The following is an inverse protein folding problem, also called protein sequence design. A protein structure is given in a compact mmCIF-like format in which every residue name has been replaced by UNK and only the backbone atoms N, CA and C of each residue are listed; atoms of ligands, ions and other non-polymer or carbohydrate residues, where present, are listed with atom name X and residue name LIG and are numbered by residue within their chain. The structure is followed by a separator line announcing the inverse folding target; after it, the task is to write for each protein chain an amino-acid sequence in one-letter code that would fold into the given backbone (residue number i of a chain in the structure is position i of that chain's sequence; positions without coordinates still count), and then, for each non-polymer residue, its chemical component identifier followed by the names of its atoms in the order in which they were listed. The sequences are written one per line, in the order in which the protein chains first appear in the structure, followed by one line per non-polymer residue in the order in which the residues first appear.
data_IF_214090462851
#
_entry.id   IF_214090462851
#
_cell.length_a   1.000
_cell.length_b   1.000
_cell.length_c   1.000
_cell.angle_alpha   90.00
_cell.angle_beta   90.00
_cell.angle_gamma   90.00
#
_symmetry.space_group_name_H-M   'P 1'
#
loop_
_entity.id
_entity.type
_entity.pdbx_description
1 polymer ?
#
# COMPACT_ATOMS: atom_id res chain seq x y z
N UNK A 1 7.41 -7.99 58.09
CA UNK A 1 6.96 -8.96 57.26
C UNK A 1 6.71 -8.26 55.59
N UNK A 2 8.35 -7.80 55.67
CA UNK A 2 9.74 -9.26 54.57
C UNK A 2 8.68 -9.78 53.68
N UNK A 3 9.59 -8.92 52.54
CA UNK A 3 9.88 -10.19 51.25
C UNK A 3 10.67 -9.26 50.15
N UNK A 4 11.83 -8.94 50.08
CA UNK A 4 13.03 -8.19 49.38
C UNK A 4 12.68 -9.05 48.23
N UNK A 5 12.34 -8.27 47.45
CA UNK A 5 12.81 -8.82 45.59
C UNK A 5 14.19 -8.64 45.05
N UNK A 6 15.20 -9.12 45.48
CA UNK A 6 16.69 -9.01 44.61
C UNK A 6 16.17 -8.75 43.38
N UNK A 7 16.91 -7.89 42.94
CA UNK A 7 17.24 -7.13 41.22
C UNK A 7 18.96 -7.37 41.31
N UNK A 8 18.99 -8.96 40.42
CA UNK A 8 20.33 -9.23 40.24
C UNK A 8 20.36 -8.80 38.53
N UNK A 9 21.42 -7.54 38.62
CA UNK A 9 22.14 -7.22 37.31
C UNK A 9 23.12 -8.34 37.02
N UNK A 10 22.64 -8.65 35.54
CA UNK A 10 23.76 -9.81 35.38
C UNK A 10 24.74 -9.22 33.82
N UNK A 11 25.74 -8.78 34.17
CA UNK A 11 26.53 -8.20 33.40
C UNK A 11 27.13 -9.30 32.44
N UNK A 12 26.55 -9.13 31.03
CA UNK A 12 26.89 -10.44 29.94
C UNK A 12 28.16 -10.12 29.56
N UNK A 13 29.46 -10.63 29.78
CA UNK A 13 30.94 -10.66 29.22
C UNK A 13 31.02 -11.78 28.11
N UNK A 14 31.14 -10.72 27.19
CA UNK A 14 31.29 -11.15 25.80
C UNK A 14 32.71 -11.89 25.46
N UNK A 15 32.40 -13.15 26.01
CA UNK A 15 33.89 -14.01 25.57
C UNK A 15 33.72 -14.34 23.75
N UNK A 16 34.73 -13.95 23.15
CA UNK A 16 34.91 -14.15 21.86
C UNK A 16 35.72 -15.80 21.73
N UNK A 17 34.81 -16.35 21.48
CA UNK A 17 35.28 -17.74 20.71
C UNK A 17 35.57 -17.51 19.54
N UNK A 18 36.81 -18.05 18.88
CA UNK A 18 37.65 -18.26 17.66
C UNK A 18 36.47 -19.51 17.29
N UNK A 19 35.87 -19.86 16.48
CA UNK A 19 35.44 -20.88 16.02
C UNK A 19 36.27 -21.11 14.79
N UNK A 20 37.52 -21.86 15.09
CA UNK A 20 38.48 -22.53 14.04
C UNK A 20 37.68 -23.34 13.65
N UNK A 21 36.70 -23.24 12.62
CA UNK A 21 36.36 -24.19 11.29
C UNK A 21 37.47 -25.10 11.00
N UNK A 22 36.81 -26.26 11.44
CA UNK A 22 37.73 -27.75 11.09
C UNK A 22 37.08 -27.89 9.56
N UNK A 23 38.26 -27.65 8.53
CA UNK A 23 37.77 -27.94 7.25
C UNK A 23 37.66 -29.38 6.97
N UNK A 24 36.55 -30.10 6.85
CA UNK A 24 36.29 -31.55 6.53
C UNK A 24 36.96 -31.56 5.19
N UNK A 25 38.25 -31.42 4.52
CA UNK A 25 38.66 -32.27 3.38
C UNK A 25 38.22 -33.27 2.45
N UNK A 26 37.21 -33.42 2.25
CA UNK A 26 36.89 -34.38 1.38
C UNK A 26 38.24 -35.01 0.72
N UNK A 27 38.73 -36.12 1.19
CA UNK A 27 39.78 -36.88 0.53
C UNK A 27 39.54 -36.87 -1.26
N UNK A 28 40.95 -36.40 -1.86
CA UNK A 28 40.94 -36.38 -3.08
C UNK A 28 40.66 -37.94 -4.05
N UNK A 29 39.99 -38.08 -4.92
CA UNK A 29 39.91 -39.22 -5.51
C UNK A 29 41.36 -39.99 -5.91
N UNK A 30 41.51 -41.51 -6.08
CA UNK A 30 42.68 -41.80 -5.85
C UNK A 30 42.96 -41.51 -7.91
N UNK A 31 44.53 -41.41 -8.10
CA UNK A 31 45.11 -41.32 -9.36
C UNK A 31 44.66 -42.78 -10.11
N UNK A 32 43.76 -41.84 -11.36
CA UNK A 32 43.70 -42.99 -12.59
C UNK A 32 44.94 -43.47 -13.13
N UNK A 33 44.80 -45.38 -13.18
CA UNK A 33 45.97 -45.77 -13.58
C UNK A 33 46.53 -44.79 -14.87
N UNK A 34 47.49 -45.02 -15.62
CA UNK A 34 47.98 -44.82 -16.65
C UNK A 34 47.59 -44.80 -18.09
N UNK A 35 46.66 -44.79 -18.39
CA UNK A 35 45.94 -45.12 -19.47
C UNK A 35 46.95 -44.76 -20.82
N UNK A 36 47.42 -45.67 -20.86
CA UNK A 36 48.17 -45.71 -22.47
C UNK A 36 47.77 -45.56 -23.64
N UNK A 37 46.27 -44.74 -23.59
CA UNK A 37 45.93 -44.66 -24.88
C UNK A 37 46.55 -43.88 -25.92
N UNK A 38 47.26 -45.20 -26.97
CA UNK A 38 48.02 -44.19 -28.13
C UNK A 38 46.98 -42.75 -28.66
N UNK A 39 47.09 -41.67 -28.97
CA UNK A 39 46.79 -40.60 -29.48
C UNK A 39 46.17 -41.17 -31.10
N UNK A 40 45.54 -41.37 -31.02
CA UNK A 40 44.41 -41.63 -32.68
C UNK A 40 44.27 -40.24 -33.18
N UNK A 41 45.90 -40.51 -34.33
CA UNK A 41 46.27 -38.94 -35.27
C UNK A 41 44.58 -38.31 -35.40
N UNK A 42 44.35 -37.15 -34.42
CA UNK A 42 43.09 -36.14 -34.91
C UNK A 42 43.31 -36.12 -35.97
N UNK A 43 41.83 -37.01 -36.69
CA UNK A 43 41.01 -36.72 -38.03
C UNK A 43 41.22 -35.46 -38.37
N UNK A 44 41.97 -34.89 -39.01
CA UNK A 44 41.79 -33.57 -40.32
C UNK A 44 40.18 -33.18 -40.30
N UNK A 45 39.33 -33.05 -39.88
CA UNK A 45 38.22 -32.01 -40.30
C UNK A 45 38.32 -31.44 -41.73
N UNK A 46 37.97 -32.19 -42.80
CA UNK A 46 37.83 -31.49 -44.02
C UNK A 46 37.52 -29.88 -44.33
N UNK A 47 38.20 -29.42 -45.04
CA UNK A 47 37.89 -27.96 -45.50
C UNK A 47 36.23 -27.82 -45.82
N UNK A 48 35.62 -28.93 -45.82
CA UNK A 48 34.03 -29.10 -45.92
C UNK A 48 33.05 -28.94 -44.39
N UNK A 49 33.73 -30.11 -43.38
CA UNK A 49 33.48 -30.36 -42.61
C UNK A 49 33.68 -28.71 -41.10
N UNK A 50 34.94 -28.28 -41.78
CA UNK A 50 35.31 -27.05 -40.62
C UNK A 50 34.45 -25.45 -41.81
N UNK A 51 33.93 -25.73 -42.76
CA UNK A 51 33.11 -25.11 -42.91
C UNK A 51 31.63 -24.71 -43.13
N UNK A 52 31.36 -26.01 -42.84
CA UNK A 52 30.07 -26.72 -42.18
C UNK A 52 29.99 -26.07 -40.82
N UNK A 53 30.92 -26.28 -39.73
CA UNK A 53 31.04 -26.11 -38.49
C UNK A 53 30.90 -24.53 -38.63
N UNK A 54 31.82 -23.73 -39.27
CA UNK A 54 32.08 -22.30 -39.57
C UNK A 54 30.30 -21.74 -40.09
N UNK A 55 29.82 -22.34 -40.93
CA UNK A 55 28.54 -22.06 -41.28
C UNK A 55 27.45 -22.11 -40.15
N UNK A 56 27.42 -23.22 -39.34
CA UNK A 56 26.77 -23.29 -38.02
C UNK A 56 27.24 -22.56 -37.17
N UNK A 57 28.48 -21.50 -37.04
CA UNK A 57 28.51 -20.83 -35.77
C UNK A 57 28.07 -19.75 -35.76
N UNK A 58 26.86 -19.24 -37.47
CA UNK A 58 26.32 -17.59 -37.69
C UNK A 58 24.74 -18.03 -37.69
N UNK A 59 24.19 -18.59 -36.91
CA UNK A 59 22.96 -18.47 -36.72
C UNK A 59 22.72 -17.32 -35.05
N UNK A 60 22.52 -15.89 -35.42
CA UNK A 60 22.38 -14.65 -34.33
C UNK A 60 21.17 -15.42 -34.09
N UNK A 61 20.79 -15.35 -32.38
CA UNK A 61 19.52 -15.79 -31.45
C UNK A 61 18.30 -14.55 -32.23
N UNK A 62 17.88 -15.59 -31.73
CA UNK A 62 16.36 -14.60 -32.49
C UNK A 62 15.20 -14.64 -31.50
N UNK A 63 14.43 -13.54 -31.44
CA UNK A 63 13.26 -13.51 -30.04
C UNK A 63 12.65 -14.75 -30.12
N UNK A 64 12.14 -15.20 -31.60
CA UNK A 64 11.46 -16.86 -31.81
C UNK A 64 12.07 -17.77 -31.31
N UNK A 65 13.36 -17.86 -31.20
CA UNK A 65 14.20 -19.33 -30.22
C UNK A 65 13.65 -18.58 -28.70
N UNK A 66 13.67 -18.03 -27.87
CA UNK A 66 13.59 -17.93 -27.04
C UNK A 66 12.57 -18.72 -26.28
N UNK A 67 11.26 -19.18 -27.13
CA UNK A 67 10.21 -19.66 -26.49
C UNK A 67 10.25 -21.36 -26.71
N UNK A 68 11.99 -21.23 -27.46
CA UNK A 68 12.04 -23.25 -27.33
C UNK A 68 12.43 -23.84 -26.33
N UNK A 69 13.53 -22.93 -25.49
CA UNK A 69 14.06 -23.08 -24.12
C UNK A 69 13.14 -23.03 -22.75
N UNK A 70 12.46 -21.03 -23.04
CA UNK A 70 11.80 -20.74 -21.77
C UNK A 70 10.29 -20.85 -22.02
N UNK A 71 9.93 -21.42 -21.39
CA UNK A 71 8.29 -21.17 -20.97
C UNK A 71 7.35 -20.40 -20.67
N UNK A 72 8.13 -20.13 -19.18
CA UNK A 72 7.47 -19.26 -18.15
C UNK A 72 7.24 -17.50 -19.00
N UNK A 73 8.99 -17.12 -18.81
CA UNK A 73 8.73 -15.55 -19.35
C UNK A 73 7.99 -15.14 -20.53
N UNK A 74 8.07 -15.81 -21.77
CA UNK A 74 6.90 -15.92 -22.68
C UNK A 74 5.07 -15.85 -22.42
N UNK A 75 4.96 -16.91 -21.64
CA UNK A 75 3.81 -16.99 -21.18
C UNK A 75 3.22 -15.43 -20.40
N UNK A 76 4.42 -15.78 -19.36
CA UNK A 76 4.12 -14.03 -18.07
C UNK A 76 4.22 -12.81 -19.27
N UNK A 77 4.77 -12.59 -20.07
CA UNK A 77 4.55 -11.40 -21.38
C UNK A 77 3.51 -11.88 -21.92
N UNK A 78 2.53 -12.68 -22.16
CA UNK A 78 1.49 -13.08 -23.17
C UNK A 78 0.40 -12.59 -22.02
N UNK A 79 0.38 -13.01 -20.75
CA UNK A 79 -0.95 -12.44 -19.49
C UNK A 79 -0.66 -11.37 -18.88
N UNK A 80 0.14 -10.44 -18.59
CA UNK A 80 0.50 -9.24 -18.32
C UNK A 80 1.75 -8.33 -18.81
N UNK A 81 2.51 -8.54 -19.90
CA UNK A 81 3.37 -7.75 -20.48
C UNK A 81 3.23 -6.37 -20.72
N UNK A 82 2.11 -5.75 -20.90
CA UNK A 82 2.01 -4.76 -21.24
C UNK A 82 2.94 -3.94 -22.46
N UNK A 83 3.29 -2.86 -22.67
CA UNK A 83 4.48 -2.99 -23.76
C UNK A 83 5.09 -3.80 -23.63
N UNK A 84 5.79 -4.40 -22.95
CA UNK A 84 6.87 -5.50 -22.56
C UNK A 84 6.42 -6.89 -24.15
N UNK A 85 4.92 -6.76 -23.69
CA UNK A 85 4.85 -7.77 -25.20
C UNK A 85 4.82 -7.43 -26.92
N UNK A 86 4.80 -5.88 -27.02
CA UNK A 86 4.44 -4.97 -28.07
C UNK A 86 5.53 -4.25 -28.77
N UNK A 87 5.85 -3.49 -27.90
CA UNK A 87 6.70 -2.65 -28.49
C UNK A 87 8.35 -3.14 -27.79
N UNK A 88 8.49 -4.01 -27.75
CA UNK A 88 9.89 -4.61 -26.97
C UNK A 88 9.90 -5.95 -26.76
N UNK A 89 10.93 -7.00 -27.58
CA UNK A 89 11.03 -8.37 -27.72
C UNK A 89 12.09 -8.88 -26.80
N UNK A 90 12.37 -9.82 -26.32
CA UNK A 90 13.22 -10.46 -25.48
C UNK A 90 14.94 -10.04 -25.32
N UNK A 91 15.15 -10.00 -26.92
CA UNK A 91 16.45 -9.53 -27.03
C UNK A 91 16.90 -8.21 -26.92
N UNK A 92 15.88 -7.23 -27.00
CA UNK A 92 16.08 -5.57 -26.50
C UNK A 92 16.08 -5.14 -25.10
N UNK A 93 15.84 -6.16 -23.87
CA UNK A 93 16.37 -6.53 -23.05
C UNK A 93 17.51 -7.77 -22.62
N UNK A 94 17.22 -8.46 -23.21
CA UNK A 94 18.69 -9.66 -22.86
C UNK A 94 19.90 -9.49 -23.85
N UNK A 95 20.51 -8.23 -23.48
CA UNK A 95 21.44 -8.11 -24.45
C UNK A 95 23.03 -9.10 -24.59
N UNK A 96 22.55 -10.00 -23.67
CA UNK A 96 23.60 -11.06 -23.49
C UNK A 96 22.71 -12.59 -22.90
N UNK A 97 23.17 -13.23 -23.28
CA UNK A 97 22.46 -15.04 -22.95
C UNK A 97 23.38 -15.86 -22.14
N UNK A 98 22.84 -16.57 -20.63
CA UNK A 98 23.76 -17.20 -20.07
C UNK A 98 24.16 -18.31 -20.79
N UNK A 99 25.61 -18.80 -20.68
CA UNK A 99 26.50 -18.87 -19.43
C UNK A 99 27.32 -18.05 -20.70
N UNK A 100 27.73 -17.35 -21.48
CA UNK A 100 28.52 -16.24 -22.16
C UNK A 100 28.57 -14.94 -22.04
N UNK A 101 26.97 -14.51 -21.62
CA UNK A 101 26.57 -13.45 -20.62
C UNK A 101 26.53 -13.33 -19.35
N UNK A 102 27.09 -12.01 -18.98
CA UNK A 102 27.11 -11.98 -17.37
C UNK A 102 26.31 -10.75 -17.28
N UNK A 103 25.87 -9.43 -18.31
CA UNK A 103 25.01 -9.06 -18.20
C UNK A 103 24.07 -8.75 -18.93
N UNK A 104 23.15 -9.33 -18.21
CA UNK A 104 22.37 -9.76 -19.31
C UNK A 104 20.88 -8.83 -19.59
N UNK A 105 20.61 -8.11 -18.61
CA UNK A 105 19.69 -7.29 -18.31
C UNK A 105 19.90 -5.62 -17.75
N UNK A 106 19.58 -4.96 -19.40
CA UNK A 106 20.45 -3.47 -19.11
C UNK A 106 19.30 -2.77 -17.51
N UNK A 107 20.14 -1.29 -17.77
CA UNK A 107 19.33 -0.37 -16.65
C UNK A 107 18.19 -0.14 -17.38
N UNK A 108 17.06 -0.41 -16.35
CA UNK A 108 15.37 0.25 -16.87
C UNK A 108 15.38 1.76 -17.03
N UNK A 109 16.05 2.52 -16.67
CA UNK A 109 16.25 3.76 -17.06
C UNK A 109 17.13 4.01 -18.24
N UNK A 110 16.96 3.11 -19.11
CA UNK A 110 17.67 3.78 -20.91
C UNK A 110 15.87 3.19 -21.99
N UNK A 111 15.10 2.87 -21.15
CA UNK A 111 13.75 2.56 -21.77
C UNK A 111 12.85 3.75 -21.37
N UNK A 112 12.65 3.70 -19.42
CA UNK A 112 11.82 4.04 -18.72
C UNK A 112 12.73 5.81 -18.14
N UNK A 113 12.46 7.26 -19.02
CA UNK A 113 13.26 7.98 -18.83
C UNK A 113 12.81 8.69 -17.60
N UNK A 114 14.19 8.71 -16.45
CA UNK A 114 13.72 9.48 -15.01
C UNK A 114 12.85 10.88 -15.44
N UNK A 115 13.22 11.86 -16.78
CA UNK A 115 12.52 13.09 -17.11
C UNK A 115 10.89 12.89 -17.50
N UNK A 116 10.56 11.46 -18.17
CA UNK A 116 9.01 11.60 -18.05
C UNK A 116 8.07 11.50 -16.97
N UNK A 117 8.64 10.78 -16.26
CA UNK A 117 7.67 10.55 -14.89
C UNK A 117 8.37 10.54 -13.70
N UNK A 118 7.62 11.25 -12.50
CA UNK A 118 8.79 11.25 -11.17
C UNK A 118 8.90 9.77 -10.41
N UNK A 119 8.15 9.14 -10.78
CA UNK A 119 8.58 7.42 -10.45
C UNK A 119 9.11 6.78 -11.01
N UNK A 120 9.83 7.48 -11.84
CA UNK A 120 11.43 6.49 -12.90
C UNK A 120 12.34 7.08 -12.45
N UNK A 121 12.32 8.20 -11.35
CA UNK A 121 13.26 8.57 -10.96
C UNK A 121 13.50 7.72 -9.33
N UNK A 122 12.40 6.77 -8.87
CA UNK A 122 13.07 6.11 -8.13
C UNK A 122 14.12 4.66 -8.08
N UNK A 123 14.91 4.51 -7.14
CA UNK A 123 15.89 3.61 -7.10
C UNK A 123 15.55 2.26 -6.82
N UNK A 124 15.76 1.13 -7.30
CA UNK A 124 15.44 -0.58 -6.83
C UNK A 124 14.15 -0.73 -7.31
N UNK A 125 13.86 -0.23 -8.46
CA UNK A 125 12.92 -1.12 -9.45
C UNK A 125 12.13 -2.47 -9.39
N UNK A 126 13.10 -3.26 -9.07
CA UNK A 126 12.76 -4.57 -8.68
C UNK A 126 12.47 -5.03 -7.70
N UNK A 127 12.33 -4.00 -6.24
CA UNK A 127 12.03 -4.23 -5.09
C UNK A 127 10.02 -4.51 -4.96
N UNK A 128 9.68 -3.83 -6.28
CA UNK A 128 8.24 -3.64 -6.16
C UNK A 128 8.23 -3.88 -7.79
N UNK A 129 8.65 -4.28 -9.03
CA UNK A 129 8.23 -4.26 -9.98
C UNK A 129 9.56 -6.26 -10.56
N UNK A 130 8.82 -6.64 -9.13
CA UNK A 130 9.89 -7.99 -8.97
C UNK A 130 9.98 -9.12 -10.24
N UNK A 131 8.82 -9.13 -11.35
CA UNK A 131 8.78 -9.91 -12.47
C UNK A 131 8.51 -8.89 -13.56
N UNK A 132 9.81 -8.16 -14.25
CA UNK A 132 9.94 -7.32 -15.66
C UNK A 132 9.03 -7.99 -16.25
N UNK A 133 8.70 -9.16 -16.53
CA UNK A 133 7.73 -9.74 -17.92
C UNK A 133 6.20 -9.74 -17.44
N UNK A 134 5.97 -9.56 -16.30
CA UNK A 134 4.65 -8.29 -15.66
C UNK A 134 4.85 -7.42 -15.23
N UNK A 135 4.96 -5.81 -15.83
CA UNK A 135 5.88 -5.19 -14.79
C UNK A 135 4.36 -4.20 -14.34
N UNK A 136 3.00 -4.70 -14.66
CA UNK A 136 2.14 -4.32 -14.13
C UNK A 136 1.35 -4.78 -13.16
N UNK A 137 1.74 -6.19 -12.76
CA UNK A 137 1.44 -7.11 -11.73
C UNK A 137 2.16 -6.93 -10.81
N UNK A 138 2.20 -5.68 -9.97
CA UNK A 138 3.15 -5.27 -8.64
C UNK A 138 2.69 -5.44 -7.75
N UNK A 139 3.50 -6.51 -6.80
CA UNK A 139 3.14 -7.17 -5.65
C UNK A 139 4.38 -6.09 -4.54
N UNK A 140 3.98 -5.83 -3.22
CA UNK A 140 4.65 -5.05 -2.62
C UNK A 140 4.36 -5.40 -1.40
N UNK A 141 5.51 -5.60 -0.83
CA UNK A 141 5.85 -5.72 0.78
C UNK A 141 5.78 -4.61 1.69
N UNK A 142 5.26 -4.64 2.82
CA UNK A 142 5.17 -3.37 4.33
C UNK A 142 7.05 -3.27 4.43
N UNK A 143 7.39 -2.63 3.76
CA UNK A 143 8.70 -2.43 4.22
C UNK A 143 8.65 -1.06 3.95
N UNK A 144 9.27 -0.01 4.91
CA UNK A 144 9.73 0.87 4.88
C UNK A 144 11.10 1.47 4.08
N UNK A 145 11.19 2.04 3.13
CA UNK A 145 10.33 3.36 2.70
C UNK A 145 9.16 3.47 1.91
N UNK A 146 8.41 2.19 1.41
CA UNK A 146 7.96 1.90 0.07
C UNK A 146 6.83 2.99 0.00
N UNK A 147 6.06 3.66 1.15
CA UNK A 147 5.25 4.96 0.91
C UNK A 147 5.33 6.13 0.04
N UNK A 148 7.00 6.52 0.00
CA UNK A 148 7.70 7.05 -1.31
C UNK A 148 6.84 6.84 -2.07
N UNK A 149 7.34 5.65 -3.04
CA UNK A 149 6.87 5.52 -4.41
C UNK A 149 5.52 5.08 -4.67
N UNK A 150 4.66 5.43 -3.62
CA UNK A 150 3.19 5.21 -3.91
C UNK A 150 2.88 6.81 -4.49
N UNK A 151 3.83 7.63 -3.44
CA UNK A 151 3.41 9.19 -3.33
C UNK A 151 3.78 9.85 -5.02
N UNK A 152 4.87 9.07 -5.72
CA UNK A 152 4.62 9.26 -7.03
C UNK A 152 3.68 9.42 -8.12
N UNK A 153 2.65 8.57 -7.73
CA UNK A 153 1.65 8.44 -8.87
C UNK A 153 0.48 9.36 -7.57
N UNK A 154 0.11 9.25 -6.93
CA UNK A 154 -1.07 9.49 -5.67
C UNK A 154 -0.48 10.44 -4.92
N UNK A 155 0.15 11.49 -5.37
CA UNK A 155 0.21 12.57 -4.56
C UNK A 155 -0.59 13.18 -3.41
N UNK A 156 -1.51 13.37 -3.69
CA UNK A 156 -2.96 13.98 -3.30
C UNK A 156 -3.16 12.90 -2.09
N UNK A 157 -3.13 12.23 -1.71
CA UNK A 157 -3.41 11.12 -0.77
C UNK A 157 -1.87 11.08 0.29
N UNK A 158 -1.10 11.15 -0.12
CA UNK A 158 0.20 11.34 0.53
C UNK A 158 0.13 13.11 0.98
N UNK A 159 -0.26 14.18 0.62
CA UNK A 159 -0.66 15.06 1.26
C UNK A 159 -2.21 15.33 2.01
N UNK A 160 -2.97 14.47 1.72
CA UNK A 160 -4.48 14.59 2.48
C UNK A 160 -3.86 13.52 3.72
N UNK A 161 -3.31 12.72 4.46
CA UNK A 161 -2.26 12.27 5.19
C UNK A 161 -1.84 13.41 6.11
N UNK A 162 -1.13 14.04 5.29
CA UNK A 162 -0.16 15.36 5.77
C UNK A 162 -1.09 16.16 6.83
N UNK A 163 -2.10 16.86 5.51
CA UNK A 163 -2.78 17.77 6.29
C UNK A 163 -3.72 17.23 7.35
N UNK A 164 -4.33 15.71 7.46
CA UNK A 164 -5.02 15.48 8.46
C UNK A 164 -4.53 14.21 9.54
N UNK A 165 -3.62 14.68 9.98
CA UNK A 165 -2.70 13.72 10.78
C UNK A 165 -3.51 12.94 11.76
N UNK A 166 -3.48 11.12 11.59
CA UNK A 166 -3.59 10.68 12.56
C UNK A 166 -2.87 9.20 13.12
N UNK A 167 -3.57 8.22 13.66
CA UNK A 167 -2.98 7.26 13.69
C UNK A 167 -2.37 6.46 12.69
N UNK A 168 -3.09 6.62 12.11
CA UNK A 168 -3.12 6.10 9.85
C UNK A 168 -1.61 6.50 9.28
N UNK A 169 -1.35 8.12 9.58
CA UNK A 169 -0.01 8.65 9.43
C UNK A 169 0.87 7.75 9.79
N UNK A 170 0.77 7.39 10.82
CA UNK A 170 2.61 6.89 11.01
C UNK A 170 2.63 5.41 10.47
N UNK A 171 1.44 4.86 9.49
CA UNK A 171 1.92 3.95 8.93
C UNK A 171 2.05 3.83 7.73
N UNK A 172 2.62 2.90 7.20
CA UNK A 172 2.89 2.64 5.67
C UNK A 172 1.83 2.74 4.76
N UNK A 173 1.65 2.83 3.42
CA UNK A 173 0.32 2.47 2.30
C UNK A 173 0.07 0.99 2.66
N UNK A 174 0.84 0.80 2.19
CA UNK A 174 1.10 -0.86 2.30
C UNK A 174 -0.09 -1.61 3.34
N UNK A 175 0.16 -0.77 4.74
CA UNK A 175 -0.20 -1.90 5.94
C UNK A 175 -1.95 -1.98 5.43
N UNK A 176 -2.39 -0.52 4.66
CA UNK A 176 -3.99 -0.58 4.67
C UNK A 176 -3.92 -0.90 3.09
N UNK A 177 -3.53 -1.25 2.20
CA UNK A 177 -3.13 -1.14 0.73
C UNK A 177 -2.04 -2.55 0.54
N UNK A 178 -2.59 -3.86 1.05
CA UNK A 178 -1.50 -4.84 1.41
C UNK A 178 -1.36 -5.31 0.10
N UNK A 179 -0.09 -5.68 -0.09
CA UNK A 179 0.21 -7.32 -1.16
C UNK A 179 0.09 -7.17 -2.78
N UNK A 180 -1.27 -6.28 -3.27
CA UNK A 180 -1.31 -5.98 -4.70
C UNK A 180 -1.69 -4.48 -4.63
N UNK A 181 -0.95 -4.37 -5.95
CA UNK A 181 -1.84 -2.95 -5.83
C UNK A 181 -3.53 -2.55 -6.42
N UNK A 182 -3.86 -1.62 -5.92
CA UNK A 182 -5.64 -1.64 -5.93
C UNK A 182 -5.88 -2.47 -4.78
N UNK A 183 -5.56 -3.18 -3.86
CA UNK A 183 -6.21 -4.26 -3.11
C UNK A 183 -6.47 -3.37 -1.71
N UNK A 184 -7.35 -3.19 -0.47
CA UNK A 184 -7.68 -2.32 0.24
C UNK A 184 -8.65 -3.12 1.11
N UNK A 185 -7.51 -3.19 2.60
CA UNK A 185 -8.06 -3.76 3.54
C UNK A 185 -9.34 -2.97 4.27
N UNK A 186 -10.44 -3.38 4.71
CA UNK A 186 -11.62 -3.34 4.98
C UNK A 186 -11.64 -2.28 6.63
N UNK A 187 -11.58 -1.36 7.16
CA UNK A 187 -11.82 -0.48 8.10
C UNK A 187 -12.05 -1.65 9.35
N UNK A 188 -13.33 -2.46 9.43
CA UNK A 188 -13.65 -3.44 10.26
C UNK A 188 -12.28 -4.25 10.55
N UNK A 189 -11.55 -4.48 9.65
CA UNK A 189 -10.32 -5.92 10.12
C UNK A 189 -9.63 -5.13 11.27
N UNK A 190 -9.54 -4.23 11.71
CA UNK A 190 -9.01 -3.47 12.62
C UNK A 190 -10.03 -2.81 13.88
N UNK A 191 -11.22 -2.57 13.04
CA UNK A 191 -11.79 -1.21 13.65
C UNK A 191 -13.49 -2.08 14.30
N UNK A 192 -13.67 -1.82 15.45
CA UNK A 192 -14.91 -2.07 15.86
C UNK A 192 -15.75 -0.98 15.25
N UNK A 193 -17.30 -1.26 14.85
CA UNK A 193 -18.22 -0.12 14.67
C UNK A 193 -18.70 0.62 15.69
N UNK A 194 -19.21 1.86 15.56
CA UNK A 194 -20.22 2.41 16.40
C UNK A 194 -21.11 2.38 17.11
N UNK A 195 -21.66 0.81 16.03
CA UNK A 195 -23.16 0.03 16.39
C UNK A 195 -23.13 -0.66 15.53
N UNK A 196 -23.37 -2.04 16.41
CA UNK A 196 -23.94 -3.24 15.93
C UNK A 196 -24.73 -3.58 13.85
N UNK A 197 -25.44 -2.18 13.94
CA UNK A 197 -25.74 -2.33 12.72
C UNK A 197 -24.75 -1.99 11.56
N UNK A 198 -23.64 -1.15 11.54
CA UNK A 198 -23.11 -0.21 10.68
C UNK A 198 -22.12 -1.20 10.08
N UNK A 199 -22.06 -1.00 8.90
CA UNK A 199 -20.64 -1.82 7.78
C UNK A 199 -19.84 -1.18 7.44
N UNK A 200 -19.15 -1.89 6.67
CA UNK A 200 -17.95 -0.93 6.13
C UNK A 200 -18.43 0.08 5.37
N UNK A 201 -19.58 -0.33 4.17
CA UNK A 201 -19.88 1.01 3.93
C UNK A 201 -20.52 2.28 4.38
N UNK A 202 -20.89 2.19 5.54
CA UNK A 202 -21.49 2.95 6.30
C UNK A 202 -20.45 4.11 7.02
N UNK A 203 -19.28 3.24 7.25
CA UNK A 203 -17.99 3.61 7.84
C UNK A 203 -17.48 4.88 7.16
N UNK A 204 -17.62 4.59 5.55
CA UNK A 204 -17.04 5.53 4.77
C UNK A 204 -18.03 6.90 4.57
N UNK A 205 -19.38 6.97 4.60
CA UNK A 205 -20.30 8.20 4.73
C UNK A 205 -19.86 9.11 5.24
N UNK A 206 -19.07 8.89 6.44
CA UNK A 206 -18.61 10.11 7.49
C UNK A 206 -17.28 9.95 7.46
N UNK A 207 -16.81 8.73 7.49
CA UNK A 207 -14.97 8.85 7.39
C UNK A 207 -14.13 8.66 5.86
N UNK A 208 -13.36 9.99 5.69
CA UNK A 208 -12.04 9.42 4.78
C UNK A 208 -10.92 8.76 4.96
N UNK A 209 -10.56 7.65 4.52
CA UNK A 209 -9.32 6.66 4.80
C UNK A 209 -8.24 7.41 4.95
N UNK A 210 -8.17 8.47 4.38
CA UNK A 210 -6.71 9.00 4.20
C UNK A 210 -6.48 10.04 5.20
N UNK A 211 -8.61 10.35 5.65
CA UNK A 211 -8.31 11.87 6.49
C UNK A 211 -9.49 11.66 7.68
N UNK A 212 -9.08 9.97 8.65
CA UNK A 212 -10.56 9.68 8.94
C UNK A 212 -10.69 10.46 10.23
N UNK A 213 -10.28 11.76 10.90
CA UNK A 213 -10.38 12.20 11.69
C UNK A 213 -11.69 13.70 11.58
N UNK A 214 -11.23 14.00 9.94
CA UNK A 214 -12.12 14.74 9.35
C UNK A 214 -13.12 14.41 8.70
N UNK A 215 -13.85 14.41 10.10
CA UNK A 215 -15.45 13.57 9.65
C UNK A 215 -16.41 14.15 9.26
N UNK A 216 -16.54 14.35 8.26
CA UNK A 216 -18.18 14.53 6.59
C UNK A 216 -19.15 13.51 6.73
N UNK A 217 -20.23 14.42 6.34
CA UNK A 217 -21.67 13.58 6.26
C UNK A 217 -22.53 14.29 5.19
N UNK A 218 -23.40 13.89 4.20
CA UNK A 218 -24.81 14.25 3.82
C UNK A 218 -25.89 15.00 4.22
N UNK A 219 -26.10 15.45 4.17
CA UNK A 219 -27.66 16.35 4.96
C UNK A 219 -28.67 15.51 5.15
N UNK A 220 -28.75 14.27 4.50
CA UNK A 220 -29.56 13.26 4.53
C UNK A 220 -28.92 12.32 5.63
N UNK A 221 -27.84 12.30 6.12
CA UNK A 221 -27.86 11.33 6.87
C UNK A 221 -28.34 10.78 8.03
N UNK A 222 -28.51 9.30 8.15
CA UNK A 222 -29.92 9.31 9.55
C UNK A 222 -29.52 9.76 11.09
N UNK A 223 -30.87 9.84 11.23
CA UNK A 223 -30.16 10.37 13.15
C UNK A 223 -30.17 9.26 13.62
N UNK A 224 -29.63 8.15 13.04
CA UNK A 224 -30.18 6.75 14.03
C UNK A 224 -28.54 6.84 14.16
N UNK A 225 -27.67 7.10 12.81
CA UNK A 225 -26.14 7.21 13.11
C UNK A 225 -25.17 7.65 14.16
N UNK A 226 -25.79 9.03 14.33
CA UNK A 226 -25.69 9.87 15.34
C UNK A 226 -26.13 9.61 16.31
N UNK A 227 -26.91 8.60 17.04
CA UNK A 227 -27.47 8.04 18.06
C UNK A 227 -26.32 6.48 18.60
N UNK A 228 -25.58 6.52 17.45
CA UNK A 228 -24.64 5.23 17.86
C UNK A 228 -24.08 6.05 18.72
N UNK A 229 -23.44 7.46 19.10
CA UNK A 229 -22.50 7.89 20.08
C UNK A 229 -23.44 8.41 21.10
N UNK A 230 -24.41 9.04 20.23
CA UNK A 230 -25.26 10.19 20.94
C UNK A 230 -26.87 9.64 21.44
N UNK A 231 -27.04 8.37 21.85
CA UNK A 231 -28.31 7.65 22.12
C UNK A 231 -28.97 8.34 22.74
N UNK A 232 -28.93 9.22 24.08
CA UNK A 232 -29.49 10.15 24.84
C UNK A 232 -30.06 11.09 24.43
N UNK A 233 -28.96 11.90 23.39
CA UNK A 233 -29.96 13.11 22.82
C UNK A 233 -30.56 12.81 22.20
N UNK A 234 -30.41 11.85 20.87
CA UNK A 234 -31.21 11.46 19.73
C UNK A 234 -32.78 10.92 20.66
N UNK A 235 -32.39 10.07 21.73
CA UNK A 235 -33.71 9.54 22.57
C UNK A 235 -34.80 11.06 22.81
N UNK A 236 -34.12 12.31 23.61
CA UNK A 236 -34.53 13.53 23.75
C UNK A 236 -35.63 13.87 22.46
N UNK A 237 -34.59 14.09 21.29
CA UNK A 237 -35.04 14.33 20.19
C UNK A 237 -36.35 13.97 19.89
N UNK A 238 -36.36 12.55 19.59
CA UNK A 238 -37.35 11.93 19.09
C UNK A 238 -38.46 11.82 20.22
N UNK A 239 -38.28 11.89 21.23
CA UNK A 239 -39.33 12.46 22.77
C UNK A 239 -39.99 13.82 22.84
N UNK A 240 -39.33 14.41 22.07
CA UNK A 240 -39.22 16.00 22.43
C UNK A 240 -40.79 16.53 21.69
N UNK A 241 -42.11 16.96 22.16
CA UNK A 241 -43.28 16.87 21.28
C UNK A 241 -42.87 18.58 20.78
N UNK A 242 -41.48 19.55 20.86
CA UNK A 242 -41.40 20.71 19.84
C UNK A 242 -41.47 20.09 18.43
N UNK A 243 -41.19 21.27 17.84
CA UNK A 243 -40.96 20.63 16.31
C UNK A 243 -39.84 20.66 15.45
N UNK A 244 -38.79 20.88 16.38
CA UNK A 244 -37.30 20.52 16.00
C UNK A 244 -37.18 18.89 15.81
N UNK A 245 -38.49 18.20 17.06
CA UNK A 245 -38.50 16.83 17.16
C UNK A 245 -38.71 16.00 15.58
N UNK A 246 -38.99 16.48 14.69
CA UNK A 246 -38.87 15.98 13.22
C UNK A 246 -38.58 16.19 12.40
N UNK A 247 -37.04 16.78 12.55
CA UNK A 247 -36.02 17.06 11.70
C UNK A 247 -34.95 16.19 12.60
N UNK A 248 -33.97 15.84 11.39
CA UNK A 248 -32.82 15.18 11.85
C UNK A 248 -31.73 15.71 12.05
N UNK A 249 -31.05 15.15 12.31
CA UNK A 249 -29.63 15.92 13.09
C UNK A 249 -28.79 16.43 12.01
N UNK A 250 -28.74 15.54 10.81
CA UNK A 250 -27.90 16.15 9.66
C UNK A 250 -28.56 17.84 9.35
N UNK A 251 -29.71 17.57 9.27
CA UNK A 251 -30.64 19.15 9.18
C UNK A 251 -29.97 20.52 9.92
N UNK A 252 -30.16 20.04 11.14
CA UNK A 252 -29.64 21.08 12.17
C UNK A 252 -27.85 21.13 11.77
N UNK A 253 -27.15 20.32 12.12
CA UNK A 253 -25.76 19.75 12.18
C UNK A 253 -25.28 19.50 10.74
N UNK A 254 -25.17 21.04 10.17
CA UNK A 254 -24.47 20.11 8.40
C UNK A 254 -22.96 20.06 8.05
N UNK A 255 -22.68 19.19 7.07
CA UNK A 255 -21.82 19.09 6.62
C UNK A 255 -20.85 18.46 7.11
N UNK A 256 -20.35 18.64 8.33
CA UNK A 256 -19.19 18.12 9.28
C UNK A 256 -19.65 17.80 10.51
N UNK A 257 -18.42 17.40 11.27
CA UNK A 257 -18.91 16.79 12.54
C UNK A 257 -17.21 17.62 13.88
N UNK A 258 -17.33 18.53 14.73
CA UNK A 258 -18.58 19.09 14.99
C UNK A 258 -19.20 20.01 14.51
N UNK A 259 -20.70 20.35 13.97
CA UNK A 259 -21.13 21.73 13.74
C UNK A 259 -22.27 21.92 14.66
N UNK A 260 -22.38 23.43 15.03
CA UNK A 260 -23.65 23.42 15.88
C UNK A 260 -24.11 25.21 15.18
N UNK A 261 -25.29 24.70 14.84
CA UNK A 261 -25.65 25.69 13.93
C UNK A 261 -26.35 26.99 15.43
N UNK A 262 -26.43 28.50 14.83
CA UNK A 262 -27.12 29.21 15.35
C UNK A 262 -28.33 29.23 15.52
N UNK A 263 -29.23 29.48 16.46
CA UNK A 263 -30.83 29.44 16.59
C UNK A 263 -31.47 30.59 15.31
N UNK A 264 -30.56 31.83 15.18
CA UNK A 264 -30.79 32.72 14.04
C UNK A 264 -30.88 32.63 12.85
N UNK A 265 -29.92 31.16 12.25
CA UNK A 265 -29.82 30.37 11.03
C UNK A 265 -31.01 30.35 10.48
N UNK A 266 -32.13 30.10 11.30
CA UNK A 266 -33.68 29.53 11.07
C UNK A 266 -34.66 30.27 11.46
N UNK A 267 -34.74 30.93 12.68
CA UNK A 267 -35.55 32.12 12.96
C UNK A 267 -35.17 33.57 13.12
N UNK A 268 -36.15 33.71 12.66
CA UNK A 268 -36.41 35.43 12.79
C UNK A 268 -36.30 36.39 13.87
N UNK A 269 -35.84 36.12 15.42
CA UNK A 269 -35.83 36.55 17.06
C UNK A 269 -37.25 36.69 17.09
N UNK A 270 -38.10 35.40 17.52
CA UNK A 270 -39.05 35.54 18.32
C UNK A 270 -39.73 35.91 19.05
N UNK A 271 -38.91 36.74 19.66
CA UNK A 271 -38.80 37.90 21.48
C UNK A 271 -38.72 39.30 20.65
N UNK A 272 -39.07 40.46 21.39
CA UNK A 272 -38.49 41.56 21.41
C UNK A 272 -37.16 42.01 21.66
N UNK A 273 -36.62 43.21 21.44
CA UNK A 273 -35.24 43.51 21.47
C UNK A 273 -35.45 43.85 22.92
N UNK A 274 -36.15 44.16 23.51
CA UNK A 274 -35.76 44.46 24.94
C UNK A 274 -35.29 43.39 25.65
N UNK A 275 -36.36 41.90 25.58
CA UNK A 275 -36.19 40.96 26.30
C UNK A 275 -34.78 40.31 25.69
N UNK A 276 -34.25 40.12 24.33
CA UNK A 276 -33.15 39.52 24.01
C UNK A 276 -32.02 40.44 24.36
N UNK A 277 -32.08 41.56 24.68
CA UNK A 277 -30.75 42.50 25.05
C UNK A 277 -30.28 42.15 26.50
N UNK A 278 -31.65 41.92 27.17
CA UNK A 278 -31.51 41.76 28.97
C UNK A 278 -30.88 40.49 29.33
N UNK A 279 -31.05 39.25 28.08
CA UNK A 279 -30.57 38.01 27.95
C UNK A 279 -28.86 37.89 27.12
N UNK A 280 -28.40 38.63 26.39
CA UNK A 280 -27.32 38.64 25.48
C UNK A 280 -27.62 38.17 24.52
N UNK A 281 -28.89 37.97 23.89
CA UNK A 281 -29.43 36.73 22.89
C UNK A 281 -29.18 35.41 23.00
N UNK A 282 -29.06 35.05 24.43
CA UNK A 282 -28.76 33.79 24.75
C UNK A 282 -29.89 33.15 24.70
N UNK A 283 -30.56 31.93 23.74
CA UNK A 283 -31.52 32.02 23.66
C UNK A 283 -32.08 30.54 24.71
N UNK A 284 -30.48 29.28 25.38
CA UNK A 284 -31.14 28.50 25.99
C UNK A 284 -30.64 29.14 27.49
N UNK A 285 -30.90 30.23 27.65
CA UNK A 285 -30.94 30.62 29.13
C UNK A 285 -32.83 30.46 29.76
N UNK A 286 -33.39 30.04 28.89
CA UNK A 286 -34.89 30.21 29.18
C UNK A 286 -35.29 28.77 28.21
N UNK A 287 -34.63 28.63 26.73
CA UNK A 287 -35.04 26.97 25.93
C UNK A 287 -34.46 25.84 26.32
N UNK A 288 -33.59 26.00 27.63
CA UNK A 288 -32.65 24.65 27.56
C UNK A 288 -32.15 23.85 27.10
N UNK A 289 -32.54 23.39 25.66
CA UNK A 289 -31.40 22.36 24.46
C UNK A 289 -32.64 22.27 23.54
N UNK A 290 -32.00 22.21 22.25
CA UNK A 290 -32.52 22.31 21.29
C UNK A 290 -33.12 21.04 21.02
N UNK A 291 -32.61 20.28 21.86
CA UNK A 291 -33.13 18.63 21.63
C UNK A 291 -34.35 18.59 22.47
N UNK A 292 -34.41 19.28 23.22
CA UNK A 292 -35.57 19.17 24.26
C UNK A 292 -36.51 20.34 24.77
N UNK A 293 -36.69 21.19 23.94
CA UNK A 293 -37.10 22.35 24.08
C UNK A 293 -38.41 22.43 25.17
N UNK A 294 -38.36 23.15 26.19
CA UNK A 294 -40.00 22.92 27.02
C UNK A 294 -40.79 24.07 26.51
N UNK A 295 -41.96 23.30 26.33
CA UNK A 295 -43.13 24.25 25.88
C UNK A 295 -44.44 24.20 26.87
#
# INVERSE_FOLDING_TARGET
MSSAIIRRAAVIASLSFAIWGCAQTQPAPAPLPPTTAQAEPAKTVSAEEKALIEAQVQTELQNTDCSKCHDTQPADIKRNGGKHQTEIGCLDCHLEHLPLGTKTIPQCSMCHAPDTQEHFKLPNCLECHRNPHTPLDVTVDDVPPISAGCKTCHPEKGEELAKFPSKHTALNCTFCHPTKHKQIKKCLECHTPHADFMVYEDCLACHQPHSPLNIQYADETPSKNCGACHDTILSQLLNSKAKHGELTCAFCHKTKHPTVPNCSDCHKNPHDNAMMSTFNSECLKCHRNPHDLIY
#
